data_IF_896802086961
#
_entry.id   IF_896802086961
#
_cell.length_a   1.000
_cell.length_b   1.000
_cell.length_c   1.000
_cell.angle_alpha   90.00
_cell.angle_beta   90.00
_cell.angle_gamma   90.00
#
_symmetry.space_group_name_H-M   'P 1'
#
loop_
_entity.id
_entity.type
_entity.pdbx_description
1 polymer ?
#
# COMPACT_ATOMS: atom_id res chain seq x y z
N UNK A 1 -1.12 51.76 9.83
CA UNK A 1 -0.19 50.83 8.76
C UNK A 1 0.48 50.13 9.47
N UNK A 2 -0.01 48.70 9.62
CA UNK A 2 0.66 47.54 10.50
C UNK A 2 1.13 46.56 9.94
N UNK A 3 2.48 46.91 10.21
CA UNK A 3 3.92 45.94 9.59
C UNK A 3 3.65 44.44 10.11
N UNK A 4 3.10 44.09 8.79
CA UNK A 4 2.91 42.45 9.36
C UNK A 4 4.36 41.75 9.13
N UNK A 5 5.01 41.49 10.72
CA UNK A 5 5.69 40.98 11.04
C UNK A 5 6.06 39.29 9.99
N UNK A 6 6.52 39.37 8.98
CA UNK A 6 6.56 37.98 8.57
C UNK A 6 7.55 37.07 9.64
N UNK A 7 7.12 36.40 10.48
CA UNK A 7 8.00 35.30 10.70
C UNK A 7 8.82 34.42 10.05
N UNK A 8 10.14 34.91 9.72
CA UNK A 8 10.77 33.64 9.06
C UNK A 8 10.58 32.82 9.22
N UNK A 9 10.36 31.41 8.32
CA UNK A 9 10.50 29.95 9.06
C UNK A 9 11.83 29.90 9.80
N UNK A 10 12.16 29.04 11.00
CA UNK A 10 13.25 29.21 11.24
C UNK A 10 13.99 27.99 10.11
N UNK A 11 15.55 28.18 10.13
CA UNK A 11 16.36 27.85 9.07
C UNK A 11 16.74 26.49 9.56
N UNK A 12 16.28 25.15 8.80
CA UNK A 12 16.30 24.37 9.36
C UNK A 12 17.80 23.53 9.52
N UNK A 13 17.80 22.76 10.02
CA UNK A 13 19.64 22.20 10.43
C UNK A 13 20.51 21.49 9.16
N UNK A 14 19.63 21.89 8.16
CA UNK A 14 20.37 21.27 6.66
C UNK A 14 20.55 22.26 5.89
N UNK A 15 21.60 23.13 5.46
CA UNK A 15 22.46 24.24 4.95
C UNK A 15 21.34 24.00 3.74
N UNK A 16 21.88 25.33 3.07
CA UNK A 16 21.08 25.54 1.97
C UNK A 16 22.56 25.63 1.34
N UNK A 17 22.61 24.07 0.06
CA UNK A 17 23.02 24.79 -1.39
C UNK A 17 22.85 24.04 -2.33
N UNK A 18 23.54 24.86 -3.23
CA UNK A 18 22.62 24.33 -4.70
C UNK A 18 23.32 22.86 -5.29
N UNK A 19 22.43 22.41 -5.91
CA UNK A 19 22.37 20.86 -6.37
C UNK A 19 23.59 20.55 -7.02
N UNK A 20 24.38 21.57 -7.45
CA UNK A 20 25.69 21.28 -7.85
C UNK A 20 27.19 21.41 -6.92
N UNK A 21 26.47 21.83 -5.55
CA UNK A 21 27.25 22.18 -4.74
C UNK A 21 27.64 23.58 -4.61
N UNK A 22 27.80 24.07 -3.53
CA UNK A 22 28.04 25.19 -2.89
C UNK A 22 26.81 26.23 -2.77
N UNK A 23 27.42 27.41 -2.29
CA UNK A 23 26.05 28.06 -2.16
C UNK A 23 24.78 28.64 -3.27
N UNK A 24 23.70 28.11 -3.06
CA UNK A 24 22.49 29.01 -3.76
C UNK A 24 22.75 30.41 -4.39
N UNK A 25 23.18 30.64 -5.28
CA UNK A 25 23.22 32.15 -5.91
C UNK A 25 21.88 32.63 -6.58
N UNK A 26 20.98 33.96 -5.91
CA UNK A 26 20.12 33.82 -6.42
C UNK A 26 19.73 35.60 -7.50
N UNK A 27 21.26 35.48 -7.82
CA UNK A 27 21.51 36.79 -8.62
C UNK A 27 21.66 36.08 -10.50
N UNK A 28 21.92 34.53 -10.33
CA UNK A 28 22.30 33.93 -11.62
C UNK A 28 20.69 33.18 -11.55
N UNK A 29 19.65 33.34 -10.97
CA UNK A 29 18.37 32.09 -11.19
C UNK A 29 17.30 32.88 -11.71
N UNK A 30 16.94 32.09 -12.76
CA UNK A 30 16.07 32.70 -13.64
C UNK A 30 14.58 33.00 -12.80
N UNK A 31 14.23 32.98 -11.97
CA UNK A 31 13.02 32.98 -10.98
C UNK A 31 13.79 34.25 -9.61
N UNK A 32 14.90 35.01 -10.29
CA UNK A 32 15.18 36.44 -9.24
C UNK A 32 14.12 36.64 -8.83
N UNK A 33 13.40 37.11 -9.77
CA UNK A 33 12.27 38.58 -9.52
C UNK A 33 11.37 37.79 -8.45
N UNK A 34 10.97 36.30 -8.56
CA UNK A 34 10.20 36.00 -6.94
C UNK A 34 10.91 36.07 -5.40
N UNK A 35 11.98 36.33 -5.46
CA UNK A 35 12.34 36.62 -4.07
C UNK A 35 11.82 38.36 -3.64
N UNK A 36 11.59 38.98 -4.29
CA UNK A 36 11.34 40.06 -3.75
C UNK A 36 9.84 40.30 -3.33
N UNK A 37 9.30 38.84 -4.12
CA UNK A 37 7.80 39.07 -3.35
C UNK A 37 7.41 38.21 -2.18
N UNK A 38 6.34 38.43 -1.21
CA UNK A 38 5.91 38.10 0.23
C UNK A 38 5.26 36.40 0.10
N UNK A 39 5.76 35.78 1.27
CA UNK A 39 5.71 34.22 1.61
C UNK A 39 5.18 33.24 -0.18
N UNK A 40 4.08 32.72 0.01
CA UNK A 40 4.16 31.92 -1.20
C UNK A 40 4.15 32.39 -2.62
N UNK A 41 3.75 33.75 -2.46
CA UNK A 41 4.29 34.52 -3.90
C UNK A 41 5.49 34.66 -4.13
N UNK A 42 6.25 34.26 -3.11
CA UNK A 42 7.60 34.23 -3.65
C UNK A 42 8.68 33.28 -3.17
N UNK A 43 10.11 33.05 -3.38
CA UNK A 43 10.86 32.34 -3.06
C UNK A 43 11.83 32.26 -2.27
N UNK A 44 12.24 31.81 -1.13
CA UNK A 44 13.33 31.42 -0.02
C UNK A 44 14.07 30.92 -0.20
N UNK A 45 15.26 30.93 -0.40
CA UNK A 45 16.31 30.45 -0.21
C UNK A 45 16.26 29.67 1.56
N UNK A 46 16.75 28.21 1.21
CA UNK A 46 16.77 27.58 2.75
C UNK A 46 15.60 26.77 3.33
N UNK A 47 13.96 27.66 2.30
CA UNK A 47 13.04 27.29 2.63
C UNK A 47 12.17 26.75 1.22
N UNK A 48 11.87 27.76 0.08
CA UNK A 48 11.15 27.43 -0.70
C UNK A 48 12.39 27.58 -1.58
N UNK A 49 13.13 26.94 -2.81
CA UNK A 49 13.95 27.08 -3.51
C UNK A 49 14.00 25.98 -4.60
N UNK A 50 13.91 26.36 -6.19
CA UNK A 50 14.25 25.45 -6.99
C UNK A 50 15.51 24.78 -7.16
N UNK A 51 16.45 25.95 -6.58
CA UNK A 51 17.96 25.58 -7.28
C UNK A 51 18.76 24.64 -5.52
N UNK A 52 17.94 24.67 -4.83
CA UNK A 52 18.57 23.84 -3.63
C UNK A 52 18.46 22.40 -3.86
N UNK A 53 19.77 21.73 -3.09
CA UNK A 53 19.96 20.25 -3.62
C UNK A 53 18.76 19.16 -2.50
N UNK A 54 18.08 20.28 -1.69
CA UNK A 54 17.30 19.45 -0.89
C UNK A 54 15.74 19.06 -1.00
N UNK A 55 15.37 18.17 -1.33
CA UNK A 55 14.08 18.27 -2.68
C UNK A 55 12.85 18.62 -1.93
N UNK A 56 12.91 18.53 -0.48
CA UNK A 56 11.68 18.80 0.25
C UNK A 56 11.42 20.74 0.33
N UNK A 57 12.77 21.03 -0.49
CA UNK A 57 12.78 22.90 -0.62
C UNK A 57 12.25 23.16 -1.78
N UNK A 58 12.75 21.83 -2.50
CA UNK A 58 12.00 22.16 -4.18
C UNK A 58 10.85 21.73 -4.31
N UNK A 59 10.24 20.39 -3.70
CA UNK A 59 8.91 20.19 -3.37
C UNK A 59 8.18 21.59 -2.61
N UNK A 60 8.45 22.50 -1.75
CA UNK A 60 7.82 23.67 -1.40
C UNK A 60 7.49 25.05 -2.57
N UNK A 61 8.82 24.82 -3.22
CA UNK A 61 8.96 25.96 -4.01
C UNK A 61 7.93 25.34 -5.30
N UNK A 62 7.53 24.10 -5.53
CA UNK A 62 6.70 23.96 -6.90
C UNK A 62 5.18 23.96 -6.15
N UNK A 63 5.10 23.59 -4.72
CA UNK A 63 3.79 23.82 -4.18
C UNK A 63 3.20 25.28 -4.12
N UNK A 64 4.21 26.08 -4.21
CA UNK A 64 3.62 27.53 -4.39
C UNK A 64 3.93 28.22 -5.70
N UNK A 65 4.36 27.37 -6.81
CA UNK A 65 4.68 27.63 -7.71
C UNK A 65 4.19 26.28 -8.94
N UNK A 66 2.92 26.07 -8.96
CA UNK A 66 2.67 24.93 -9.72
C UNK A 66 2.33 24.93 -11.38
N UNK A 67 2.58 26.54 -11.51
CA UNK A 67 2.50 26.89 -12.65
C UNK A 67 3.93 26.45 -13.94
N UNK A 68 4.83 26.75 -12.75
CA UNK A 68 6.39 26.23 -13.15
C UNK A 68 6.87 24.85 -13.58
N UNK A 69 6.07 24.19 -13.10
CA UNK A 69 5.99 22.46 -13.28
C UNK A 69 6.66 22.44 -14.96
N UNK A 70 5.52 22.95 -15.97
CA UNK A 70 6.01 22.29 -17.18
C UNK A 70 7.98 22.90 -17.77
N UNK A 71 8.09 24.55 -17.43
CA UNK A 71 9.50 24.84 -17.82
C UNK A 71 10.51 24.25 -17.04
N UNK A 72 10.06 23.27 -16.10
CA UNK A 72 11.23 22.35 -15.44
C UNK A 72 11.58 21.35 -15.94
N UNK A 73 11.14 20.34 -16.44
CA UNK A 73 10.64 18.79 -17.16
C UNK A 73 11.74 18.61 -17.38
N UNK A 74 12.43 19.32 -18.01
CA UNK A 74 14.19 19.21 -18.75
C UNK A 74 15.45 20.03 -17.82
N UNK A 75 15.05 20.08 -16.43
CA UNK A 75 15.97 20.68 -15.32
C UNK A 75 17.06 19.35 -15.54
N UNK A 76 18.16 19.83 -15.67
CA UNK A 76 19.40 19.02 -15.23
C UNK A 76 19.66 18.01 -13.87
N UNK A 77 18.88 18.68 -13.15
CA UNK A 77 18.84 17.78 -11.91
C UNK A 77 17.46 16.85 -11.39
N UNK A 78 17.94 16.11 -11.25
CA UNK A 78 16.79 14.70 -11.63
C UNK A 78 15.32 15.29 -10.20
N UNK A 79 16.14 15.12 -9.07
CA UNK A 79 14.99 15.82 -8.07
C UNK A 79 13.93 16.77 -8.92
N UNK A 80 14.36 18.64 -9.47
CA UNK A 80 13.69 19.14 -9.94
C UNK A 80 12.99 18.51 -10.82
N UNK A 81 13.04 17.49 -12.10
CA UNK A 81 12.23 17.08 -12.73
C UNK A 81 11.53 16.70 -12.84
N UNK A 82 11.55 15.46 -11.30
CA UNK A 82 10.48 14.54 -10.95
C UNK A 82 9.48 15.43 -9.98
N UNK A 83 9.54 16.04 -9.18
CA UNK A 83 8.85 17.06 -7.95
C UNK A 83 8.06 18.16 -9.59
N UNK A 84 8.96 18.43 -10.53
CA UNK A 84 8.26 19.38 -11.47
C UNK A 84 7.10 18.49 -12.18
N UNK A 85 7.25 17.26 -12.15
CA UNK A 85 6.64 16.43 -12.86
C UNK A 85 4.87 16.07 -12.15
N UNK A 86 5.13 16.11 -10.82
CA UNK A 86 4.03 16.25 -9.94
C UNK A 86 2.93 17.31 -10.03
N UNK A 87 4.02 18.04 -10.69
CA UNK A 87 2.78 19.65 -10.89
C UNK A 87 2.86 20.36 -12.13
N UNK A 88 3.11 19.58 -13.48
CA UNK A 88 3.18 19.27 -15.12
C UNK A 88 1.73 19.11 -15.31
N UNK A 89 1.75 19.59 -16.74
CA UNK A 89 0.71 19.02 -17.19
C UNK A 89 0.57 17.93 -18.16
N UNK A 90 -0.09 16.65 -17.80
CA UNK A 90 -0.31 15.40 -17.24
C UNK A 90 0.62 14.78 -19.19
N UNK A 91 0.13 15.97 -20.35
CA UNK A 91 0.22 15.62 -22.10
C UNK A 91 1.93 16.02 -22.10
N UNK A 92 2.32 16.17 -21.54
CA UNK A 92 3.69 17.26 -21.09
C UNK A 92 4.54 15.34 -20.77
N UNK A 93 4.34 14.62 -20.06
CA UNK A 93 4.84 13.83 -19.32
C UNK A 93 4.89 12.34 -20.31
N UNK A 94 4.57 12.15 -21.02
CA UNK A 94 4.81 11.05 -21.79
C UNK A 94 6.28 11.49 -22.42
N UNK A 95 6.63 12.48 -22.91
CA UNK A 95 8.11 12.68 -23.45
C UNK A 95 8.92 12.17 -22.87
N UNK A 96 8.99 12.39 -21.45
CA UNK A 96 9.93 12.23 -19.86
C UNK A 96 9.69 10.69 -20.12
N UNK A 97 9.25 9.74 -20.62
CA UNK A 97 9.19 8.34 -20.19
C UNK A 97 10.45 7.57 -20.02
N UNK A 98 11.65 7.88 -20.59
CA UNK A 98 12.60 7.33 -21.41
C UNK A 98 13.77 8.01 -20.37
N UNK A 99 13.30 8.68 -18.98
CA UNK A 99 14.13 9.80 -18.37
C UNK A 99 14.89 8.88 -17.60
N UNK A 100 16.20 8.99 -17.50
CA UNK A 100 17.54 8.70 -17.09
C UNK A 100 17.17 7.74 -15.52
N UNK A 101 16.19 8.77 -15.14
CA UNK A 101 16.55 8.53 -13.23
C UNK A 101 15.29 8.13 -12.92
N UNK A 102 15.08 6.85 -12.26
CA UNK A 102 13.89 6.43 -12.28
C UNK A 102 13.10 7.08 -11.09
N UNK A 103 13.77 7.94 -10.30
CA UNK A 103 12.84 8.94 -9.52
C UNK A 103 11.97 9.47 -10.33
N UNK A 104 12.45 10.28 -11.76
CA UNK A 104 11.29 10.60 -12.70
C UNK A 104 10.58 9.87 -12.94
N UNK A 105 10.88 8.15 -13.89
CA UNK A 105 10.02 7.44 -13.88
C UNK A 105 8.94 7.15 -12.95
N UNK A 106 9.21 7.00 -11.98
CA UNK A 106 8.62 6.58 -10.51
C UNK A 106 7.54 7.54 -10.69
N UNK A 107 7.22 9.26 -10.51
CA UNK A 107 6.15 10.21 -10.34
C UNK A 107 5.86 10.01 -11.49
N UNK A 108 6.35 9.59 -13.03
CA UNK A 108 5.38 9.36 -14.29
C UNK A 108 4.70 8.15 -14.18
N UNK A 109 4.94 7.21 -14.04
CA UNK A 109 4.43 6.18 -13.31
C UNK A 109 2.70 6.10 -12.18
N UNK A 110 3.15 7.69 -11.36
CA UNK A 110 1.96 7.53 -10.49
C UNK A 110 0.76 9.16 -11.35
N UNK A 111 1.30 9.56 -12.43
CA UNK A 111 0.60 10.20 -13.19
C UNK A 111 -0.09 10.17 -14.75
N UNK A 112 0.59 9.16 -15.44
CA UNK A 112 0.21 8.96 -16.66
C UNK A 112 -0.83 8.14 -17.10
N UNK A 113 -1.79 8.55 -18.24
CA UNK A 113 -3.06 8.04 -18.61
C UNK A 113 -2.40 6.43 -18.74
N UNK A 114 -3.45 4.98 -18.79
CA UNK A 114 -2.92 4.16 -19.24
C UNK A 114 -2.27 4.17 -20.15
N UNK A 115 -2.68 4.98 -21.44
CA UNK A 115 -2.27 4.48 -23.36
C UNK A 115 -0.81 4.20 -22.91
N UNK A 116 -0.38 5.52 -22.15
CA UNK A 116 1.01 5.86 -21.63
C UNK A 116 1.80 4.64 -20.64
N UNK A 117 1.04 4.43 -19.34
CA UNK A 117 1.94 3.82 -18.25
C UNK A 117 1.84 2.82 -18.80
N UNK A 118 1.94 1.91 -19.77
CA UNK A 118 1.84 0.55 -20.13
C UNK A 118 3.35 0.50 -20.38
N UNK A 119 3.72 2.11 -21.32
CA UNK A 119 5.05 1.82 -21.50
C UNK A 119 5.94 1.31 -20.29
N UNK A 120 5.62 1.54 -19.24
CA UNK A 120 6.52 1.98 -18.26
C UNK A 120 6.49 0.10 -17.74
N UNK A 121 5.65 -1.02 -18.00
CA UNK A 121 5.58 -1.89 -17.27
C UNK A 121 7.08 -2.96 -17.46
N UNK A 122 7.90 -2.68 -18.37
CA UNK A 122 8.95 -3.46 -18.43
C UNK A 122 10.34 -2.24 -18.07
N UNK A 123 10.01 -1.31 -17.18
CA UNK A 123 10.86 -0.43 -16.53
C UNK A 123 11.83 -1.38 -16.08
N UNK A 124 13.38 -0.89 -16.58
CA UNK A 124 14.38 -1.44 -15.33
C UNK A 124 13.97 -1.49 -13.70
N UNK A 125 13.97 -0.14 -12.83
CA UNK A 125 13.84 -0.63 -11.58
C UNK A 125 12.08 -0.94 -11.09
N UNK A 126 12.33 -1.76 -10.34
CA UNK A 126 11.04 -2.64 -9.85
C UNK A 126 9.94 -1.62 -8.98
N UNK A 127 10.60 -0.36 -8.78
CA UNK A 127 9.52 0.40 -7.90
C UNK A 127 8.88 0.90 -8.39
N UNK A 128 9.47 1.21 -10.16
CA UNK A 128 8.56 1.83 -11.10
C UNK A 128 7.64 0.68 -11.43
N UNK A 129 8.05 -0.52 -11.84
CA UNK A 129 7.33 -1.36 -12.17
C UNK A 129 5.72 -1.88 -11.07
N UNK A 130 6.02 -1.36 -9.91
CA UNK A 130 5.36 -2.31 -8.94
C UNK A 130 4.26 -0.66 -8.82
N UNK A 131 4.96 0.33 -9.05
CA UNK A 131 3.61 1.39 -9.65
C UNK A 131 2.77 0.88 -10.67
N UNK A 132 3.17 0.64 -11.62
CA UNK A 132 2.84 0.48 -13.04
C UNK A 132 1.98 -0.46 -12.55
N UNK A 133 1.87 -1.99 -12.02
CA UNK A 133 1.11 -2.65 -11.23
C UNK A 133 -0.11 -2.51 -10.40
N UNK A 134 -0.07 -1.58 -9.77
CA UNK A 134 -1.00 -0.38 -8.77
C UNK A 134 -1.78 0.41 -9.47
N UNK A 135 -1.65 0.51 -11.07
CA UNK A 135 -2.15 1.45 -11.71
C UNK A 135 -3.32 0.95 -13.04
N UNK A 136 -2.17 -0.35 -13.63
CA UNK A 136 -2.78 -0.33 -15.49
C UNK A 136 -4.14 -1.17 -14.95
N UNK A 137 -4.85 -1.18 -15.96
CA UNK A 137 -6.16 -1.78 -16.05
C UNK A 137 -5.84 -3.14 -16.58
N UNK A 138 -7.17 -3.71 -15.89
CA UNK A 138 -6.53 -5.25 -15.41
C UNK A 138 -6.26 -6.38 -16.50
N UNK A 139 -7.07 -6.29 -17.88
CA UNK A 139 -6.92 -6.54 -19.00
C UNK A 139 -4.97 -6.53 -19.36
N UNK A 140 -4.44 -5.07 -19.26
CA UNK A 140 -2.91 -4.94 -19.32
C UNK A 140 -2.13 -5.75 -17.87
N UNK A 141 -2.50 -5.51 -17.11
CA UNK A 141 -2.07 -6.20 -15.89
C UNK A 141 -1.42 -7.83 -15.87
N UNK A 142 -2.26 -8.16 -16.40
CA UNK A 142 -2.28 -9.54 -16.53
C UNK A 142 -0.78 -9.96 -16.93
N UNK A 143 -0.36 -8.92 -18.02
CA UNK A 143 1.19 -9.37 -18.66
C UNK A 143 2.01 -8.91 -17.66
N UNK A 144 1.94 -8.69 -16.69
CA UNK A 144 2.99 -8.01 -15.89
C UNK A 144 2.93 -9.90 -14.36
N UNK A 145 1.78 -10.64 -14.68
CA UNK A 145 1.97 -12.08 -13.98
C UNK A 145 3.39 -13.30 -13.68
N UNK A 146 4.28 -12.58 -14.74
CA UNK A 146 5.53 -13.62 -14.87
C UNK A 146 6.13 -12.25 -14.39
N UNK A 147 5.98 -11.25 -14.16
CA UNK A 147 7.67 -9.92 -14.01
C UNK A 147 8.54 -10.61 -13.07
N UNK A 148 10.14 -10.66 -12.82
CA UNK A 148 10.88 -11.32 -12.37
C UNK A 148 11.13 -10.98 -10.90
N UNK A 149 10.56 -9.48 -10.65
CA UNK A 149 10.22 -9.48 -9.43
C UNK A 149 8.60 -9.84 -8.34
N UNK A 150 8.92 -10.37 -7.41
CA UNK A 150 7.24 -10.96 -6.92
C UNK A 150 7.26 -9.50 -5.81
N UNK A 151 7.24 -8.29 -5.98
CA UNK A 151 6.60 -7.64 -5.22
C UNK A 151 5.83 -6.91 -6.68
N UNK A 152 6.27 -7.09 -7.76
CA UNK A 152 5.18 -6.97 -8.87
C UNK A 152 4.05 -8.12 -9.09
N UNK A 153 4.53 -8.96 -9.03
CA UNK A 153 3.51 -10.34 -8.81
C UNK A 153 2.49 -10.24 -8.01
N UNK A 154 3.05 -9.89 -6.59
CA UNK A 154 2.08 -9.65 -5.12
C UNK A 154 1.12 -8.65 -5.85
N UNK A 155 1.49 -7.42 -6.56
CA UNK A 155 0.35 -5.82 -6.87
C UNK A 155 -0.51 -6.88 -8.17
N UNK A 156 -0.09 -7.80 -8.60
CA UNK A 156 -0.78 -8.41 -9.84
C UNK A 156 -1.79 -9.38 -9.50
N UNK A 157 -1.24 -10.40 -8.21
CA UNK A 157 -2.22 -10.69 -7.68
C UNK A 157 -3.59 -10.40 -6.73
N UNK A 158 -3.10 -9.44 -6.40
CA UNK A 158 -4.21 -8.25 -5.59
C UNK A 158 -5.57 -7.58 -6.45
N UNK A 159 -4.94 -7.35 -7.84
CA UNK A 159 -5.67 -6.71 -8.61
C UNK A 159 -5.89 -7.68 -9.99
N UNK A 160 -5.73 -8.58 -10.14
CA UNK A 160 -6.19 -9.31 -11.06
C UNK A 160 -7.63 -9.86 -11.02
N UNK A 161 -8.30 -10.03 -11.88
CA UNK A 161 -9.74 -10.98 -12.02
C UNK A 161 -9.70 -11.98 -10.97
N UNK A 162 -10.64 -12.33 -10.64
CA UNK A 162 -10.53 -13.92 -9.92
C UNK A 162 -10.26 -15.11 -10.59
N UNK A 163 -10.93 -14.83 -11.84
CA UNK A 163 -11.38 -15.70 -13.04
C UNK A 163 -9.62 -16.26 -13.75
N UNK A 164 -8.61 -14.84 -13.14
CA UNK A 164 -7.06 -15.68 -13.70
C UNK A 164 -6.28 -15.94 -12.68
N UNK A 165 -6.72 -15.56 -11.64
CA UNK A 165 -6.04 -16.29 -10.48
C UNK A 165 -5.42 -17.66 -10.52
N UNK A 166 -5.84 -18.46 -10.79
CA UNK A 166 -5.80 -19.91 -10.86
C UNK A 166 -4.01 -20.25 -12.09
N UNK A 167 -4.05 -19.17 -12.75
CA UNK A 167 -2.71 -18.72 -13.46
C UNK A 167 -1.99 -18.49 -12.58
N UNK A 168 -1.65 -17.79 -11.34
CA UNK A 168 -0.47 -17.63 -10.09
C UNK A 168 -0.60 -18.07 -8.81
N UNK A 169 -1.58 -19.42 -9.26
CA UNK A 169 -1.40 -20.24 -7.92
C UNK A 169 -0.53 -21.15 -7.42
N UNK A 170 0.44 -21.14 -8.63
CA UNK A 170 1.70 -22.06 -8.14
C UNK A 170 3.25 -21.13 -8.33
N UNK A 171 3.08 -19.63 -8.40
CA UNK A 171 4.02 -18.60 -8.37
C UNK A 171 5.22 -19.10 -7.47
N UNK A 172 6.38 -19.31 -7.45
CA UNK A 172 7.44 -19.40 -6.97
C UNK A 172 7.51 -18.81 -5.16
N UNK A 173 7.16 -18.06 -5.20
CA UNK A 173 6.94 -16.78 -3.94
C UNK A 173 6.14 -17.09 -3.10
N UNK A 174 6.11 -17.88 -1.83
CA UNK A 174 4.95 -17.94 -0.83
C UNK A 174 4.02 -16.87 -0.88
N UNK A 175 4.68 -15.38 -0.71
CA UNK A 175 4.13 -14.32 -0.12
C UNK A 175 2.42 -14.28 -1.88
N UNK A 176 2.94 -14.16 -3.25
CA UNK A 176 2.47 -14.18 -3.85
C UNK A 176 0.94 -15.10 -4.30
N UNK A 177 1.47 -16.47 -3.65
CA UNK A 177 0.37 -17.18 -3.05
C UNK A 177 -0.54 -16.91 -2.19
N UNK A 178 0.24 -16.56 -1.10
CA UNK A 178 -0.66 -15.81 -0.03
C UNK A 178 -1.99 -14.84 -0.87
N UNK A 179 -1.64 -13.78 -1.44
CA UNK A 179 -2.26 -13.27 -2.19
C UNK A 179 -3.61 -13.77 -3.43
N UNK A 180 -3.01 -14.71 -3.80
CA UNK A 180 -3.98 -15.55 -4.79
C UNK A 180 -4.67 -16.38 -3.59
N UNK A 181 -4.50 -17.23 -3.15
CA UNK A 181 -5.33 -17.71 -1.82
C UNK A 181 -6.56 -17.00 -0.85
N UNK A 182 -5.85 -15.27 -0.90
CA UNK A 182 -6.90 -14.63 -0.30
C UNK A 182 -8.29 -14.16 -1.40
N UNK A 183 -8.28 -14.19 -2.67
CA UNK A 183 -9.21 -14.45 -3.68
C UNK A 183 -9.34 -15.50 -4.51
N UNK A 184 -8.57 -16.23 -4.49
CA UNK A 184 -9.14 -17.67 -5.63
C UNK A 184 -10.26 -18.35 -5.34
N UNK A 185 -11.18 -18.44 -6.46
CA UNK A 185 -12.62 -19.26 -5.99
C UNK A 185 -12.30 -20.52 -6.08
N UNK A 186 -13.03 -21.36 -5.81
CA UNK A 186 -13.42 -22.82 -5.84
C UNK A 186 -13.52 -23.53 -7.22
N UNK A 187 -12.82 -24.33 -7.86
CA UNK A 187 -12.08 -25.41 -6.91
C UNK A 187 -10.65 -24.89 -6.54
N UNK A 188 -9.81 -23.92 -6.89
CA UNK A 188 -8.81 -24.39 -7.30
C UNK A 188 -7.82 -23.32 -6.02
N UNK A 189 -8.96 -22.73 -5.09
CA UNK A 189 -8.71 -23.05 -3.71
C UNK A 189 -8.13 -23.84 -2.83
N UNK A 190 -9.05 -25.15 -3.41
CA UNK A 190 -8.51 -26.30 -2.56
C UNK A 190 -7.28 -26.57 -2.95
N UNK A 191 -7.16 -26.81 -3.84
CA UNK A 191 -5.30 -26.87 -4.09
C UNK A 191 -4.36 -26.51 -3.40
N UNK A 192 -4.46 -24.58 -2.93
CA UNK A 192 -4.01 -24.03 -1.50
C UNK A 192 -3.73 -24.75 -0.38
N UNK A 193 -5.10 -25.44 -0.35
CA UNK A 193 -4.71 -25.75 1.27
C UNK A 193 -3.67 -26.80 0.94
N UNK A 194 -2.99 -27.67 0.72
CA UNK A 194 -1.71 -28.69 0.31
C UNK A 194 -0.40 -27.86 -0.18
N UNK A 195 -0.39 -26.46 0.01
CA UNK A 195 0.41 -25.75 -0.19
C UNK A 195 1.53 -26.08 0.56
N UNK A 196 2.86 -26.08 0.15
CA UNK A 196 4.05 -26.15 1.00
C UNK A 196 4.49 -25.49 2.44
N UNK A 197 3.82 -24.16 2.31
CA UNK A 197 3.78 -22.91 3.22
C UNK A 197 2.47 -22.93 3.92
N UNK A 198 2.63 -22.99 5.53
CA UNK A 198 1.63 -23.22 6.33
C UNK A 198 0.67 -21.84 6.19
N UNK A 199 1.44 -20.77 6.56
CA UNK A 199 0.68 -19.60 5.68
C UNK A 199 -0.59 -19.14 4.51
N UNK A 200 -0.16 -19.94 3.48
CA UNK A 200 -1.04 -20.66 2.14
C UNK A 200 -2.21 -20.99 2.49
N UNK A 201 -1.54 -22.55 4.02
CA UNK A 201 -2.48 -23.15 3.64
C UNK A 201 -3.52 -22.78 4.76
N UNK A 202 -2.87 -21.87 5.83
CA UNK A 202 -3.86 -20.66 6.55
C UNK A 202 -5.54 -19.99 6.07
N UNK A 203 -4.98 -19.41 4.87
CA UNK A 203 -5.53 -18.76 4.84
C UNK A 203 -6.46 -19.63 3.77
N UNK A 204 -6.10 -20.40 2.85
CA UNK A 204 -6.93 -21.27 2.54
C UNK A 204 -7.77 -21.97 3.59
N UNK A 205 -7.57 -21.97 4.18
CA UNK A 205 -8.43 -22.86 5.04
C UNK A 205 -9.37 -21.44 6.06
N UNK A 206 -9.28 -20.48 6.18
CA UNK A 206 -10.47 -19.70 6.17
C UNK A 206 -10.98 -19.20 5.57
N UNK A 207 -10.98 -19.97 4.42
CA UNK A 207 -12.07 -19.81 3.21
C UNK A 207 -12.45 -20.90 2.77
N UNK A 208 -12.19 -22.35 3.25
CA UNK A 208 -12.51 -23.24 2.19
C UNK A 208 -14.08 -23.75 3.50
N UNK A 209 -14.92 -24.04 3.05
CA UNK A 209 -16.65 -24.57 3.43
C UNK A 209 -15.80 -25.54 4.49
N UNK A 210 -16.57 -25.39 5.41
CA UNK A 210 -16.36 -26.32 6.74
C UNK A 210 -16.48 -27.82 6.76
N UNK A 211 -17.16 -28.42 5.60
CA UNK A 211 -17.02 -29.95 5.02
C UNK A 211 -15.66 -30.43 4.86
N UNK A 212 -14.94 -28.95 3.86
CA UNK A 212 -13.55 -29.84 3.64
C UNK A 212 -12.46 -29.45 4.86
N UNK A 213 -12.92 -28.92 5.63
CA UNK A 213 -11.65 -28.40 7.04
C UNK A 213 -11.17 -29.56 7.20
N UNK A 214 -11.86 -30.60 7.39
CA UNK A 214 -11.29 -31.91 8.34
C UNK A 214 -10.30 -32.74 7.49
N UNK A 215 -9.50 -32.37 6.36
CA UNK A 215 -8.60 -32.78 5.15
C UNK A 215 -7.28 -31.67 6.07
N UNK A 216 -7.70 -30.95 6.87
CA UNK A 216 -6.75 -29.76 7.57
C UNK A 216 -6.05 -30.23 8.95
N UNK A 217 -7.05 -30.62 9.44
CA UNK A 217 -7.12 -31.26 11.22
C UNK A 217 -5.52 -31.59 11.68
N UNK A 218 -4.71 -32.68 10.71
CA UNK A 218 -3.55 -32.90 11.33
C UNK A 218 -2.70 -32.19 10.73
N UNK A 219 -2.60 -31.03 10.02
CA UNK A 219 -1.69 -30.16 9.90
C UNK A 219 -0.65 -29.76 10.64
N UNK A 220 0.58 -30.22 10.26
CA UNK A 220 1.55 -29.64 10.88
C UNK A 220 1.78 -28.51 11.72
N UNK A 221 1.01 -27.10 11.00
CA UNK A 221 1.50 -26.07 11.77
C UNK A 221 0.04 -25.84 12.57
N UNK A 222 -0.12 -25.51 13.98
CA UNK A 222 -0.77 -24.85 15.04
C UNK A 222 -1.59 -23.72 14.62
N UNK A 223 -1.39 -22.84 13.67
CA UNK A 223 -2.17 -22.18 13.35
C UNK A 223 -3.15 -22.40 12.09
N UNK A 224 -2.53 -22.99 11.37
CA UNK A 224 -3.68 -23.60 10.54
C UNK A 224 -4.52 -24.74 11.11
N UNK A 225 -4.43 -25.45 12.10
CA UNK A 225 -5.08 -26.51 12.82
C UNK A 225 -6.19 -25.43 13.80
N UNK A 226 -5.48 -24.44 14.49
CA UNK A 226 -6.29 -23.12 14.92
C UNK A 226 -7.29 -22.67 14.22
N UNK A 227 -7.42 -22.28 12.50
CA UNK A 227 -8.13 -21.81 11.91
C UNK A 227 -9.19 -23.19 11.55
N UNK A 228 -8.63 -24.42 11.39
CA UNK A 228 -9.68 -25.51 11.19
C UNK A 228 -11.02 -25.54 12.63
N UNK A 229 -10.46 -25.25 13.90
CA UNK A 229 -10.88 -24.85 14.97
C UNK A 229 -11.84 -24.05 15.56
N UNK A 230 -11.70 -23.34 14.11
CA UNK A 230 -12.35 -21.57 14.54
C UNK A 230 -14.23 -21.95 13.57
N UNK A 231 -13.84 -22.59 12.73
CA UNK A 231 -14.69 -22.96 11.77
C UNK A 231 -15.77 -24.79 11.34
N UNK A 232 -14.50 -25.35 11.61
CA UNK A 232 -15.21 -26.48 11.64
C UNK A 232 -16.66 -27.72 12.29
N UNK A 233 -17.11 -28.08 11.80
CA UNK A 233 -18.07 -28.89 12.08
C UNK A 233 -17.89 -29.68 13.35
N UNK A 234 -19.19 -29.49 14.71
CA UNK A 234 -19.01 -29.96 15.67
C UNK A 234 -18.21 -31.66 15.69
N UNK A 235 -18.08 -32.14 14.83
CA UNK A 235 -17.37 -33.68 14.66
C UNK A 235 -15.80 -33.45 14.75
N UNK A 236 -15.73 -32.64 13.93
CA UNK A 236 -14.77 -32.11 13.73
C UNK A 236 -13.54 -31.54 14.82
N UNK A 237 -14.53 -30.77 15.72
CA UNK A 237 -13.90 -30.05 16.77
C UNK A 237 -13.70 -31.02 17.87
N UNK A 238 -14.55 -32.06 18.02
CA UNK A 238 -14.10 -32.80 19.23
C UNK A 238 -12.99 -33.63 19.19
N UNK A 239 -12.23 -33.88 17.84
CA UNK A 239 -10.77 -34.43 17.25
C UNK A 239 -9.82 -33.33 17.66
N UNK A 240 -10.06 -32.04 17.82
CA UNK A 240 -8.94 -30.81 18.18
C UNK A 240 -9.55 -31.37 19.70
N UNK A 241 -9.95 -31.99 20.48
CA UNK A 241 -9.74 -31.20 22.44
C UNK A 241 -8.67 -31.90 22.81
N UNK A 242 -8.00 -33.07 21.53
CA UNK A 242 -7.09 -33.76 22.61
C UNK A 242 -5.55 -32.91 21.28
N UNK A 243 -5.79 -31.93 20.67
CA UNK A 243 -4.93 -31.22 19.81
C UNK A 243 -3.52 -30.90 20.76
N UNK A 244 -2.39 -31.24 20.35
CA UNK A 244 -1.22 -30.70 21.29
C UNK A 244 -0.74 -29.21 21.39
N UNK A 245 -1.67 -28.27 20.37
CA UNK A 245 -1.51 -27.20 21.10
C UNK A 245 -2.66 -26.43 21.83
N UNK A 246 -2.25 -25.71 22.82
CA UNK A 246 -3.00 -25.47 23.83
C UNK A 246 -4.50 -24.21 23.43
N UNK A 247 -4.04 -23.40 21.94
CA UNK A 247 -5.07 -22.70 21.39
C UNK A 247 -5.94 -22.88 20.87
N UNK A 248 -5.86 -23.87 20.05
CA UNK A 248 -6.33 -25.10 19.53
C UNK A 248 -7.79 -25.98 20.19
N UNK A 249 -6.81 -26.35 21.43
CA UNK A 249 -7.81 -27.01 22.21
C UNK A 249 -8.84 -26.16 23.15
N UNK A 250 -8.38 -24.77 23.52
CA UNK A 250 -9.08 -23.92 23.71
C UNK A 250 -10.38 -23.29 22.78
N UNK A 251 -9.90 -23.37 21.96
CA UNK A 251 -11.14 -22.79 20.34
C UNK A 251 -12.16 -23.90 20.36
N UNK A 252 -11.44 -25.24 20.40
CA UNK A 252 -12.43 -26.18 20.39
C UNK A 252 -13.47 -26.42 21.37
N UNK A 253 -12.80 -26.44 22.07
CA UNK A 253 -13.81 -26.03 23.71
C UNK A 253 -14.27 -25.16 23.36
N UNK A 254 -14.54 -23.58 23.16
CA UNK A 254 -14.98 -22.59 23.87
C UNK A 254 -16.06 -22.72 22.23
N UNK A 255 -15.86 -23.38 21.42
CA UNK A 255 -16.77 -23.54 20.13
C UNK A 255 -18.01 -24.55 20.55
N UNK A 256 -17.66 -25.54 21.16
CA UNK A 256 -18.73 -27.04 21.23
C UNK A 256 -19.18 -26.58 22.68
N UNK A 257 -18.52 -25.53 23.30
CA UNK A 257 -18.99 -25.03 24.73
C UNK A 257 -19.05 -23.73 25.14
N UNK A 258 -20.12 -22.68 24.31
CA UNK A 258 -19.66 -21.68 24.97
C UNK A 258 -19.91 -21.49 25.94
N UNK A 259 -19.06 -20.16 26.46
CA UNK A 259 -19.08 -19.77 27.39
C UNK A 259 -19.98 -18.88 27.87
N UNK A 260 -21.22 -18.92 28.66
CA UNK A 260 -22.61 -18.29 28.81
C UNK A 260 -22.07 -16.43 29.34
N UNK A 261 -22.31 -15.72 28.11
CA UNK A 261 -22.46 -14.69 28.58
C UNK A 261 -22.81 -14.07 30.10
N UNK A 262 -21.87 -13.82 30.61
CA UNK A 262 -21.99 -13.29 32.32
C UNK A 262 -23.35 -12.39 32.11
N UNK A 263 -24.34 -12.36 32.49
CA UNK A 263 -25.49 -11.85 32.76
C UNK A 263 -25.07 -11.00 33.43
N UNK A 264 -25.04 -9.27 33.31
CA UNK A 264 -24.77 -8.36 34.01
C UNK A 264 -25.29 -8.55 35.39
N UNK A 265 -25.25 -8.45 36.30
CA UNK A 265 -25.81 -8.10 37.87
C UNK A 265 -27.04 -7.35 37.80
N UNK A 266 -27.90 -6.53 36.98
CA UNK A 266 -28.77 -5.44 36.86
C UNK A 266 -29.84 -5.90 36.48
N UNK A 267 -30.53 -7.29 36.47
CA UNK A 267 -31.68 -7.47 35.91
C UNK A 267 -32.50 -8.17 37.32
N UNK A 268 -31.90 -7.90 38.77
CA UNK A 268 -32.27 -7.86 39.67
C UNK A 268 -33.17 -7.15 40.19
N UNK A 269 -33.41 -5.91 39.81
CA UNK A 269 -33.89 -4.73 40.74
C UNK A 269 -35.45 -4.22 39.66
N UNK A 270 -36.19 -5.30 39.75
CA UNK A 270 -37.90 -4.42 39.98
C UNK A 270 -38.43 -4.54 40.41
N UNK A 271 -38.93 -3.14 41.64
CA UNK A 271 -39.63 -3.46 42.65
C UNK A 271 -41.09 -3.56 42.74
N UNK A 272 -41.22 -4.70 43.35
CA UNK A 272 -42.35 -4.72 42.91
C UNK A 272 -43.39 -3.79 43.90
N UNK A 273 -44.18 -3.15 43.11
CA UNK A 273 -45.12 -2.40 43.38
C UNK A 273 -47.18 -2.99 43.96
N UNK A 274 -46.56 -2.77 45.49
CA UNK A 274 -47.66 -3.38 45.84
C UNK A 274 -49.29 -2.33 45.20
N UNK A 275 -50.09 -3.60 45.48
CA UNK A 275 -51.78 -3.19 45.42
C UNK A 275 -51.71 -2.42 46.76
N UNK A 276 -51.99 -1.11 46.61
CA UNK A 276 -53.19 -0.28 47.71
C UNK A 276 -54.71 -0.22 47.10
N UNK A 277 -55.32 -0.84 48.25
CA UNK A 277 -57.02 -0.35 48.17
C UNK A 277 -57.06 0.96 48.54
N UNK A 278 -58.10 1.62 47.97
CA UNK A 278 -58.77 3.04 48.00
C UNK A 278 -59.86 3.42 46.92
#
# INVERSE_FOLDING_TARGET
MSTLNHVRAPAGDIPSLHWQGGQVDCCVCAHAALRALPGAAGCEPGHACVQDAYARRIDRFFRWHPELGNAHLEHPYFEVRAIAARHADVFRLPAMIDDPDETVRLQLALRLPQAHLVRLADDPHREVRIRVAQRLAPATLATLRTDPDYGVREWVARRLPAALLPLMASDPDWVVRVRVAERIDMPALLRLAGDGEAEVRRVAAARLPASLLVQLIDDPDWRVRWEVACRADPRVLRTLLDDADAEVRAMARERLWPSRPVSSPDDTARPFEGAGHG
#
